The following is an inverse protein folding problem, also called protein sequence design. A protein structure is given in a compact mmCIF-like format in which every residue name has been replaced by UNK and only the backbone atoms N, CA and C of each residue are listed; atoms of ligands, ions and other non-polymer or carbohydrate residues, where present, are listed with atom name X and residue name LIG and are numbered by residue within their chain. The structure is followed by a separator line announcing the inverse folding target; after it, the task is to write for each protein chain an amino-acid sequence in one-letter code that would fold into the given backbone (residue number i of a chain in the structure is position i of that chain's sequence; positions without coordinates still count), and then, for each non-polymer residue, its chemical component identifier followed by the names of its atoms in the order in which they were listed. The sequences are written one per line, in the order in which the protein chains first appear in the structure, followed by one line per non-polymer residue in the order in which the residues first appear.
data_IF_825673727174
#
_entry.id   IF_825673727174
#
_cell.length_a   1.000
_cell.length_b   1.000
_cell.length_c   1.000
_cell.angle_alpha   90.00
_cell.angle_beta   90.00
_cell.angle_gamma   90.00
#
_symmetry.space_group_name_H-M   'P 1'
#
loop_
_entity.id
_entity.type
_entity.pdbx_description
1 polymer ?
#
# COMPACT_ATOMS: atom_id res chain seq x y z
N UNK A 1 -15.30 -6.33 7.41
CA UNK A 1 -14.38 -5.52 7.64
C UNK A 1 -12.75 -6.72 7.90
N UNK A 2 -12.00 -6.19 6.74
CA UNK A 2 -10.92 -7.15 7.29
C UNK A 2 -9.98 -6.58 8.34
N UNK A 3 -9.85 -7.86 9.53
CA UNK A 3 -8.87 -7.66 10.99
C UNK A 3 -7.40 -7.21 10.14
N UNK A 4 -7.02 -5.86 10.14
CA UNK A 4 -5.75 -5.47 9.62
C UNK A 4 -4.58 -5.93 10.46
N UNK A 5 -5.13 -6.78 11.95
CA UNK A 5 -4.04 -6.50 13.25
C UNK A 5 -3.51 -8.07 12.63
N UNK A 6 -4.10 -9.24 12.49
CA UNK A 6 -3.47 -10.50 12.00
C UNK A 6 -2.50 -10.05 11.31
N UNK A 7 -2.63 -9.74 10.03
CA UNK A 7 -1.40 -9.59 8.58
C UNK A 7 -0.66 -8.30 9.01
N UNK A 8 -0.89 -7.16 10.24
CA UNK A 8 0.38 -6.26 10.66
C UNK A 8 1.20 -7.86 11.19
N UNK A 9 0.53 -7.97 12.27
CA UNK A 9 1.40 -9.63 12.98
C UNK A 9 2.64 -10.43 12.21
N UNK A 10 2.03 -10.72 11.22
CA UNK A 10 2.48 -11.16 9.54
C UNK A 10 3.43 -10.91 9.55
N UNK A 11 3.66 -9.18 9.34
CA UNK A 11 4.79 -8.41 8.48
C UNK A 11 6.00 -8.32 9.78
N UNK A 12 5.50 -8.07 11.12
CA UNK A 12 6.46 -8.00 11.95
C UNK A 12 7.32 -9.30 12.57
N UNK A 13 6.18 -10.60 12.09
CA UNK A 13 7.58 -12.14 11.96
C UNK A 13 8.13 -11.69 11.00
N UNK A 14 7.49 -11.38 10.09
CA UNK A 14 8.48 -11.47 8.58
C UNK A 14 9.56 -10.63 8.82
N UNK A 15 9.61 -9.47 9.25
CA UNK A 15 10.57 -8.64 9.37
C UNK A 15 11.73 -8.53 10.37
N UNK A 16 11.70 -9.06 11.86
CA UNK A 16 11.61 -9.28 12.86
C UNK A 16 12.16 -10.79 13.66
N UNK A 17 11.69 -11.52 13.05
CA UNK A 17 11.19 -13.51 13.38
C UNK A 17 11.14 -13.32 15.16
N UNK A 18 9.93 -12.68 14.52
CA UNK A 18 9.75 -12.95 16.26
C UNK A 18 8.12 -13.15 16.21
N UNK A 19 7.59 -14.28 17.51
CA UNK A 19 6.15 -14.45 17.49
C UNK A 19 5.21 -13.11 17.18
N UNK A 20 4.09 -13.46 16.38
CA UNK A 20 3.40 -12.50 15.93
C UNK A 20 2.22 -12.63 16.79
N UNK A 21 2.00 -13.40 17.72
CA UNK A 21 1.08 -13.36 18.99
C UNK A 21 1.38 -12.50 20.04
N UNK A 22 2.97 -12.44 20.11
CA UNK A 22 3.61 -10.87 21.16
C UNK A 22 2.92 -9.45 20.88
N UNK A 23 2.47 -9.64 19.46
CA UNK A 23 2.19 -7.90 19.24
C UNK A 23 1.07 -7.26 19.15
N UNK A 24 0.91 -6.62 19.84
CA UNK A 24 -0.84 -6.03 20.42
C UNK A 24 -0.69 -4.83 19.57
N UNK A 25 -1.99 -4.15 19.86
CA UNK A 25 -2.23 -2.73 18.92
C UNK A 25 -1.48 -1.65 19.94
N UNK A 26 -1.11 -1.50 21.40
CA UNK A 26 -0.51 -0.87 21.23
C UNK A 26 1.14 -0.73 22.12
N UNK A 27 1.80 -1.93 21.01
CA UNK A 27 3.09 -2.34 20.71
C UNK A 27 3.72 -1.27 20.06
N UNK A 28 4.56 -0.91 20.89
CA UNK A 28 5.62 0.53 20.48
C UNK A 28 7.34 -0.07 20.35
N UNK A 29 7.81 0.55 19.66
CA UNK A 29 9.75 0.41 19.32
C UNK A 29 10.03 -0.05 20.69
N UNK A 30 9.75 0.50 21.91
CA UNK A 30 10.71 0.11 23.02
C UNK A 30 10.36 -1.11 23.59
N UNK A 31 8.92 -1.83 23.50
CA UNK A 31 8.84 -3.69 23.14
C UNK A 31 9.23 -4.22 22.49
N UNK A 32 9.89 -4.00 21.45
CA UNK A 32 10.24 -4.48 20.36
C UNK A 32 11.35 -4.42 19.83
N UNK A 33 13.06 -4.87 20.47
CA UNK A 33 14.25 -4.76 20.27
C UNK A 33 14.40 -4.54 19.05
N UNK A 34 14.44 -5.14 18.12
CA UNK A 34 14.18 -5.60 16.60
C UNK A 34 13.30 -4.40 15.93
N UNK A 35 12.69 -3.53 16.45
CA UNK A 35 12.01 -2.45 15.88
C UNK A 35 12.82 -1.22 16.15
N UNK A 36 13.71 -1.15 15.68
CA UNK A 36 14.88 0.16 15.62
C UNK A 36 14.84 0.71 14.18
N UNK A 37 16.05 1.77 14.15
CA UNK A 37 15.85 2.53 12.85
C UNK A 37 15.82 2.12 11.20
N UNK A 38 16.79 0.86 11.43
CA UNK A 38 16.92 0.16 10.58
C UNK A 38 15.99 -1.07 9.96
N UNK A 39 15.39 -1.28 11.54
CA UNK A 39 14.05 -2.62 11.30
C UNK A 39 13.02 -1.44 10.85
N UNK A 40 12.59 -0.45 11.06
CA UNK A 40 11.59 0.51 10.80
C UNK A 40 11.47 0.81 9.07
N UNK A 41 12.11 0.22 8.65
CA UNK A 41 12.27 0.44 7.14
C UNK A 41 11.74 -1.13 6.77
N UNK A 42 12.76 -2.36 7.32
CA UNK A 42 12.33 -3.86 7.03
C UNK A 42 11.24 -3.97 7.33
N UNK A 43 10.24 -3.23 8.44
CA UNK A 43 9.18 -3.53 8.46
C UNK A 43 8.10 -2.56 7.57
N UNK A 44 8.48 -1.62 7.05
CA UNK A 44 7.68 -1.29 5.61
C UNK A 44 7.80 -2.11 5.00
N UNK A 45 9.10 -2.31 4.28
CA UNK A 45 9.09 -3.49 3.27
C UNK A 45 8.19 -4.67 3.53
N UNK A 46 8.16 -4.71 4.88
CA UNK A 46 6.99 -6.59 4.77
C UNK A 46 5.70 -5.78 4.73
N UNK A 47 5.20 -4.57 4.85
CA UNK A 47 3.90 -4.42 5.05
C UNK A 47 3.33 -3.84 3.52
N UNK A 48 4.87 -3.39 2.91
CA UNK A 48 4.30 -3.24 1.43
C UNK A 48 4.28 -4.90 0.67
N UNK A 49 4.94 -5.62 0.84
CA UNK A 49 5.01 -6.65 0.11
C UNK A 49 3.36 -7.76 0.67
N UNK A 50 3.17 -7.52 1.90
CA UNK A 50 1.52 -8.03 2.59
C UNK A 50 0.60 -7.52 1.73
N UNK A 51 0.62 -6.35 1.76
CA UNK A 51 -1.01 -5.12 1.62
C UNK A 51 -0.51 -4.89 -0.13
N UNK A 52 0.50 -4.86 -0.73
CA UNK A 52 0.73 -4.33 -2.17
C UNK A 52 0.54 -3.29 -2.17
N UNK A 53 1.10 -2.07 -1.04
CA UNK A 53 1.36 -1.19 -0.88
C UNK A 53 2.50 -0.64 -1.22
N UNK A 54 2.79 0.76 -1.30
CA UNK A 54 4.25 1.59 -0.94
C UNK A 54 4.29 2.73 0.38
N UNK A 55 5.13 2.97 0.47
CA UNK A 55 5.42 4.03 1.89
C UNK A 55 6.17 4.57 1.57
N UNK A 56 5.94 6.33 1.31
CA UNK A 56 6.85 7.12 1.31
C UNK A 56 7.06 7.64 3.00
N UNK A 57 8.74 8.56 2.99
CA UNK A 57 8.87 9.02 4.12
C UNK A 57 8.33 9.60 5.04
N UNK A 58 6.90 10.29 5.18
CA UNK A 58 5.61 10.67 5.55
C UNK A 58 5.12 9.24 6.11
N UNK A 59 4.66 8.65 5.27
CA UNK A 59 4.16 7.20 6.26
C UNK A 59 5.01 6.96 6.97
N UNK A 60 6.46 6.68 6.45
CA UNK A 60 7.14 6.02 7.80
C UNK A 60 7.36 6.67 9.11
N UNK A 61 7.19 7.92 9.26
CA UNK A 61 7.59 9.01 10.22
C UNK A 61 6.00 8.80 10.83
N UNK A 62 4.76 8.72 10.56
CA UNK A 62 3.35 8.53 11.49
C UNK A 62 3.43 6.80 11.90
N UNK A 63 4.65 5.84 11.65
CA UNK A 63 4.52 4.51 12.13
C UNK A 63 5.15 4.18 13.37
N UNK A 64 4.78 5.01 14.16
CA UNK A 64 5.33 5.08 15.05
C UNK A 64 5.05 3.97 16.77
N UNK A 65 3.54 3.65 16.25
CA UNK A 65 3.53 2.17 16.97
C UNK A 65 2.15 1.69 16.04
N UNK A 66 2.16 0.42 16.76
CA UNK A 66 1.25 -0.62 15.84
C UNK A 66 -0.50 -0.58 15.32
N UNK A 67 -0.54 1.07 16.80
CA UNK A 67 -2.05 1.27 15.87
C UNK A 67 -1.98 2.26 15.47
N UNK A 68 -1.27 3.35 15.01
CA UNK A 68 -0.83 3.96 13.75
C UNK A 68 -0.80 3.59 12.30
N UNK A 69 0.38 2.14 12.69
CA UNK A 69 0.68 1.54 11.26
C UNK A 69 -0.91 1.29 11.04
N UNK A 70 -1.87 0.45 11.98
CA UNK A 70 -3.11 -0.13 11.14
C UNK A 70 -3.95 1.52 10.45
N UNK A 71 -3.59 2.23 10.80
CA UNK A 71 -4.47 3.63 10.30
C UNK A 71 -3.73 3.96 9.15
N UNK A 72 -2.43 4.18 9.01
CA UNK A 72 -1.88 4.12 7.61
C UNK A 72 -2.02 3.69 6.90
N UNK A 73 -2.03 1.73 6.73
CA UNK A 73 -2.48 0.95 6.08
C UNK A 73 -3.77 1.22 5.47
N UNK A 74 -4.25 1.39 6.88
CA UNK A 74 -6.22 1.21 6.95
C UNK A 74 -6.63 2.70 5.50
N UNK A 75 -5.94 4.06 5.82
CA UNK A 75 -5.81 4.48 4.81
C UNK A 75 -5.35 4.39 3.21
N UNK A 76 -3.91 3.99 2.80
CA UNK A 76 -3.71 3.49 1.77
C UNK A 76 -4.30 2.77 1.43
N UNK A 77 -5.11 1.67 1.41
CA UNK A 77 -5.85 0.40 1.01
C UNK A 77 -6.88 1.25 0.32
N UNK A 78 -7.25 2.15 1.23
CA UNK A 78 -8.85 2.83 0.49
C UNK A 78 -8.37 4.38 -0.59
N UNK A 79 -7.26 4.04 -0.84
CA UNK A 79 -6.63 5.47 -1.96
C UNK A 79 -6.23 4.01 -2.92
N UNK A 80 -5.53 3.29 -3.24
CA UNK A 80 -5.27 2.15 -3.74
C UNK A 80 -7.07 1.88 -4.86
N UNK A 81 -7.87 1.24 -3.64
CA UNK A 81 -9.06 1.41 -4.74
C UNK A 81 -9.59 2.66 -5.67
N UNK A 82 -9.27 3.81 -5.23
CA UNK A 82 -9.89 4.69 -5.88
C UNK A 82 -8.85 5.03 -7.18
N UNK A 83 -7.62 4.80 -6.92
CA UNK A 83 -6.83 4.85 -8.34
C UNK A 83 -6.49 4.32 -9.38
N UNK A 84 -7.09 2.72 -9.02
CA UNK A 84 -7.42 1.79 -10.25
C UNK A 84 -8.04 1.76 -11.53
N UNK A 85 -9.82 2.55 -10.61
CA UNK A 85 -10.77 2.57 -11.49
C UNK A 85 -10.61 3.78 -12.22
N UNK A 86 -9.41 4.72 -12.58
CA UNK A 86 -9.43 5.76 -13.37
C UNK A 86 -8.82 5.89 -14.66
N UNK A 87 -7.97 4.51 -15.12
CA UNK A 87 -7.63 4.58 -16.26
C UNK A 87 -8.03 3.45 -17.57
N UNK A 88 -9.21 3.58 -17.71
CA UNK A 88 -9.92 3.02 -19.13
C UNK A 88 -10.74 3.87 -19.52
N UNK A 89 -10.75 4.89 -20.09
CA UNK A 89 -11.25 5.57 -21.29
C UNK A 89 -10.70 6.47 -21.84
N UNK A 90 -9.57 6.32 -22.59
CA UNK A 90 -9.17 7.44 -24.00
C UNK A 90 -8.34 6.57 -24.91
N UNK A 91 -9.14 5.85 -25.33
CA UNK A 91 -9.39 5.44 -26.73
C UNK A 91 -10.27 4.91 -27.96
N UNK A 92 -10.63 6.53 -28.30
CA UNK A 92 -11.65 6.55 -29.63
C UNK A 92 -11.45 8.16 -30.15
N UNK A 93 -11.71 8.31 -31.51
CA UNK A 93 -11.68 7.16 -32.68
C UNK A 93 -10.38 7.72 -33.89
N UNK A 94 -9.35 6.60 -34.20
CA UNK A 94 -8.96 7.10 -35.29
C UNK A 94 -9.56 6.16 -36.30
N UNK A 95 -10.02 6.98 -37.10
CA UNK A 95 -10.77 6.33 -38.21
C UNK A 95 -10.29 7.49 -39.57
N UNK A 96 -9.93 7.41 -40.12
CA UNK A 96 -9.37 8.64 -41.59
C UNK A 96 -11.12 8.34 -42.08
N UNK A 97 -11.21 9.80 -42.17
CA UNK A 97 -12.32 10.24 -43.49
C UNK A 97 -12.31 9.45 -44.65
N UNK A 98 -13.19 8.76 -45.09
CA UNK A 98 -13.12 8.35 -46.59
C UNK A 98 -14.26 9.52 -46.80
N UNK A 99 -14.17 10.26 -47.21
CA UNK A 99 -15.40 10.82 -47.99
C UNK A 99 -14.80 11.14 -49.31
N UNK A 100 -15.43 10.38 -50.18
CA UNK A 100 -15.51 10.40 -51.72
C UNK A 100 -15.68 11.83 -52.39
N UNK A 101 -14.54 12.45 -52.89
CA UNK A 101 -14.79 13.87 -54.11
C UNK A 101 -14.83 13.12 -55.22
N UNK A 102 -15.98 13.42 -56.11
CA UNK A 102 -16.23 12.75 -57.11
C UNK A 102 -15.09 13.76 -58.26
N UNK A 103 -14.66 12.28 -58.94
CA UNK A 103 -14.27 12.87 -60.11
C UNK A 103 -14.47 13.00 -61.57
N UNK A 104 -15.08 14.45 -61.66
CA UNK A 104 -15.44 14.69 -63.01
C UNK A 104 -15.46 13.89 -64.02
N UNK A 105 -16.22 14.05 -64.86
CA UNK A 105 -16.71 14.02 -66.78
C UNK A 105 -18.23 14.07 -66.78
#
# INVERSE_FOLDING_TARGET
MEDLVPKIQKAFEAAFGIDPETITIDSTPSDIPAWDSMGHVQLASSLERIFGLSFDVEDLMEMEDVKKIVKVVQFKLGKVQRVEVREVELRGPTGPAVGTELTSD
#
